data_IF_324128209270
#
_entry.id   IF_324128209270
#
_cell.length_a   1.000
_cell.length_b   1.000
_cell.length_c   1.000
_cell.angle_alpha   90.00
_cell.angle_beta   90.00
_cell.angle_gamma   90.00
#
_symmetry.space_group_name_H-M   'P 1'
#
loop_
_entity.id
_entity.type
_entity.pdbx_description
1 polymer ?
#
# COMPACT_ATOMS: atom_id res chain seq x y z
N UNK A 1 -151.48 11.25 -99.55
CA UNK A 1 -149.86 11.15 -99.20
C UNK A 1 -149.14 11.17 -98.11
N UNK A 2 -149.78 10.79 -96.90
CA UNK A 2 -149.48 10.39 -95.26
C UNK A 2 -149.09 8.84 -95.38
N UNK A 3 -149.62 8.15 -96.09
CA UNK A 3 -149.01 7.09 -95.59
C UNK A 3 -147.25 6.30 -96.43
N UNK A 4 -147.45 6.90 -97.21
CA UNK A 4 -146.01 6.75 -97.71
C UNK A 4 -144.93 7.51 -96.55
N UNK A 5 -144.91 8.21 -96.37
CA UNK A 5 -144.26 8.99 -95.03
C UNK A 5 -144.16 8.15 -94.06
N UNK A 6 -145.12 7.65 -93.19
CA UNK A 6 -145.57 6.80 -92.28
C UNK A 6 -144.24 5.52 -92.58
N UNK A 7 -144.76 5.08 -94.26
CA UNK A 7 -144.14 3.62 -94.52
C UNK A 7 -142.41 4.04 -94.28
N UNK A 8 -141.57 5.21 -94.92
CA UNK A 8 -140.68 5.63 -94.88
C UNK A 8 -139.98 5.08 -93.36
N UNK A 9 -140.56 5.93 -92.97
CA UNK A 9 -140.47 6.08 -91.52
C UNK A 9 -140.29 4.78 -90.61
N UNK A 10 -141.25 3.93 -90.89
CA UNK A 10 -140.78 2.96 -90.45
C UNK A 10 -139.77 1.93 -90.99
N UNK A 11 -139.74 1.93 -92.54
CA UNK A 11 -138.46 1.26 -92.67
C UNK A 11 -136.95 2.04 -92.29
N UNK A 12 -136.86 2.95 -92.15
CA UNK A 12 -135.96 3.76 -90.86
C UNK A 12 -135.92 3.09 -89.89
N UNK A 13 -136.63 2.76 -88.58
CA UNK A 13 -136.79 2.01 -87.73
C UNK A 13 -136.30 0.61 -87.62
N UNK A 14 -137.03 0.07 -89.01
CA UNK A 14 -136.77 -1.47 -88.85
C UNK A 14 -135.31 -1.58 -89.20
N UNK A 15 -134.71 -0.59 -89.87
CA UNK A 15 -133.23 -0.58 -90.20
C UNK A 15 -132.09 -0.74 -89.19
N UNK A 16 -132.61 0.25 -88.24
CA UNK A 16 -131.72 0.31 -87.20
C UNK A 16 -132.06 -0.61 -86.35
N UNK A 17 -133.43 -1.16 -86.20
CA UNK A 17 -133.63 -2.40 -85.26
C UNK A 17 -132.77 -3.75 -85.79
N UNK A 18 -132.21 -3.56 -86.53
CA UNK A 18 -131.87 -5.15 -87.16
C UNK A 18 -132.45 -6.45 -88.09
N UNK A 19 -133.92 -5.51 -88.83
CA UNK A 19 -134.71 -6.11 -89.37
C UNK A 19 -135.41 -7.26 -89.40
N UNK A 20 -135.92 -7.24 -87.61
CA UNK A 20 -137.33 -8.00 -87.18
C UNK A 20 -138.26 -7.12 -86.07
N UNK A 21 -139.45 -7.11 -86.31
CA UNK A 21 -140.35 -6.65 -85.22
C UNK A 21 -139.85 -7.14 -83.83
N UNK A 22 -139.70 -6.56 -82.80
CA UNK A 22 -139.46 -7.25 -81.58
C UNK A 22 -140.36 -5.85 -80.82
N UNK A 23 -140.85 -7.06 -79.39
CA UNK A 23 -142.07 -6.20 -78.83
C UNK A 23 -140.93 -5.54 -77.33
N UNK A 24 -141.55 -4.49 -76.95
CA UNK A 24 -141.14 -3.73 -75.78
C UNK A 24 -140.29 -4.47 -74.82
N UNK A 25 -140.93 -5.20 -74.22
CA UNK A 25 -140.64 -7.15 -73.11
C UNK A 25 -138.90 -7.09 -73.87
N UNK A 26 -139.01 -7.73 -75.32
CA UNK A 26 -138.00 -8.18 -75.45
C UNK A 26 -136.76 -7.00 -75.89
N UNK A 27 -136.81 -5.80 -76.21
CA UNK A 27 -136.06 -4.92 -76.12
C UNK A 27 -135.68 -4.62 -74.98
N UNK A 28 -136.27 -4.72 -74.14
CA UNK A 28 -135.90 -4.67 -72.27
C UNK A 28 -135.09 -5.91 -71.97
N UNK A 29 -135.46 -7.22 -72.04
CA UNK A 29 -134.49 -8.76 -72.08
C UNK A 29 -133.24 -8.13 -72.56
N UNK A 30 -132.97 -7.99 -74.00
CA UNK A 30 -132.22 -7.53 -74.78
C UNK A 30 -131.16 -6.60 -74.17
N UNK A 31 -131.77 -5.58 -73.80
CA UNK A 31 -131.02 -3.98 -73.00
C UNK A 31 -130.70 -4.50 -71.72
N UNK A 32 -131.19 -5.68 -70.61
CA UNK A 32 -130.62 -6.66 -70.09
C UNK A 32 -129.88 -7.50 -69.85
N UNK A 33 -130.03 -8.08 -71.18
CA UNK A 33 -128.77 -9.15 -71.69
C UNK A 33 -127.26 -8.29 -72.17
N UNK A 34 -127.16 -7.32 -72.94
CA UNK A 34 -126.58 -6.52 -73.19
C UNK A 34 -126.11 -5.89 -72.00
N UNK A 35 -126.35 -5.55 -70.75
CA UNK A 35 -126.22 -4.85 -69.50
C UNK A 35 -125.24 -6.10 -68.68
N UNK A 36 -125.86 -7.15 -68.79
CA UNK A 36 -125.21 -8.59 -68.01
C UNK A 36 -124.01 -8.68 -68.44
N UNK A 37 -124.06 -9.02 -70.08
CA UNK A 37 -122.85 -9.47 -70.96
C UNK A 37 -121.60 -8.57 -70.27
N UNK A 38 -122.22 -7.21 -70.44
CA UNK A 38 -121.47 -6.18 -70.09
C UNK A 38 -120.69 -5.95 -68.68
N UNK A 39 -121.59 -6.35 -67.83
CA UNK A 39 -120.81 -6.61 -66.58
C UNK A 39 -119.94 -7.87 -66.30
N UNK A 40 -120.64 -8.88 -67.12
CA UNK A 40 -119.59 -10.00 -66.94
C UNK A 40 -118.32 -9.60 -67.30
N UNK A 41 -118.18 -8.52 -69.06
CA UNK A 41 -117.30 -8.58 -69.32
C UNK A 41 -115.96 -7.94 -68.59
N UNK A 42 -116.72 -6.81 -67.66
CA UNK A 42 -116.22 -5.89 -67.05
C UNK A 42 -115.65 -6.83 -65.60
N UNK A 43 -116.44 -8.00 -64.78
CA UNK A 43 -115.93 -9.05 -64.07
C UNK A 43 -114.89 -9.88 -64.54
N UNK A 44 -114.71 -9.93 -65.78
CA UNK A 44 -113.52 -10.69 -66.42
C UNK A 44 -112.86 -10.13 -66.55
N UNK A 45 -112.09 -9.06 -67.00
CA UNK A 45 -111.33 -7.79 -67.07
C UNK A 45 -110.48 -7.46 -65.28
N UNK A 46 -111.73 -7.39 -64.54
CA UNK A 46 -111.16 -7.24 -63.61
C UNK A 46 -110.50 -8.48 -62.47
N UNK A 47 -111.03 -9.95 -62.92
CA UNK A 47 -110.51 -11.00 -62.55
C UNK A 47 -109.15 -11.10 -63.33
N UNK A 48 -109.41 -11.34 -64.09
CA UNK A 48 -107.80 -10.79 -65.14
C UNK A 48 -106.92 -9.98 -64.60
N UNK A 49 -107.04 -8.91 -64.66
CA UNK A 49 -106.44 -7.99 -63.50
C UNK A 49 -106.30 -8.57 -62.03
N UNK A 50 -106.80 -9.05 -61.59
CA UNK A 50 -106.46 -9.67 -59.78
C UNK A 50 -105.76 -10.33 -59.91
N UNK A 51 -105.81 -11.85 -60.96
CA UNK A 51 -105.01 -12.47 -61.43
C UNK A 51 -103.36 -12.46 -61.88
N UNK A 52 -103.45 -10.83 -62.00
CA UNK A 52 -102.26 -10.29 -62.57
C UNK A 52 -101.47 -9.79 -61.47
N UNK A 53 -102.07 -8.94 -60.45
CA UNK A 53 -101.87 -8.15 -59.19
C UNK A 53 -101.63 -9.39 -58.26
N UNK A 54 -102.37 -10.36 -58.59
CA UNK A 54 -101.90 -11.52 -57.03
C UNK A 54 -100.71 -12.15 -57.62
N UNK A 55 -100.32 -12.54 -58.91
CA UNK A 55 -98.99 -13.01 -59.32
C UNK A 55 -97.81 -12.52 -59.43
N UNK A 56 -98.20 -11.04 -59.44
CA UNK A 56 -96.88 -9.83 -59.16
C UNK A 56 -96.64 -9.81 -57.66
N UNK A 57 -97.86 -9.65 -56.77
CA UNK A 57 -97.85 -10.07 -55.28
C UNK A 57 -97.33 -11.49 -54.62
N UNK A 58 -97.46 -12.30 -55.19
CA UNK A 58 -96.38 -13.92 -54.94
C UNK A 58 -95.06 -13.51 -55.55
N UNK A 59 -94.86 -12.94 -56.71
CA UNK A 59 -93.18 -12.96 -56.91
C UNK A 59 -92.42 -11.50 -56.30
N UNK A 60 -93.10 -10.39 -55.92
CA UNK A 60 -92.37 -9.82 -54.83
C UNK A 60 -92.48 -10.29 -53.48
N UNK A 61 -93.34 -11.39 -52.69
CA UNK A 61 -92.77 -11.89 -51.61
C UNK A 61 -91.72 -13.09 -51.43
N UNK A 62 -91.77 -13.71 -53.26
CA UNK A 62 -90.86 -14.84 -53.20
C UNK A 62 -89.02 -13.70 -52.87
N UNK A 63 -89.41 -12.44 -53.28
CA UNK A 63 -88.22 -11.51 -53.85
C UNK A 63 -87.69 -11.15 -52.43
N UNK A 64 -89.04 -10.65 -51.43
CA UNK A 64 -88.44 -9.89 -50.29
C UNK A 64 -87.85 -11.27 -49.16
N UNK A 65 -88.54 -12.69 -49.66
CA UNK A 65 -87.92 -13.64 -48.95
C UNK A 65 -86.54 -14.34 -49.13
N UNK A 66 -86.12 -13.98 -50.69
CA UNK A 66 -85.05 -14.13 -50.65
C UNK A 66 -83.99 -12.98 -50.31
N UNK A 67 -83.97 -12.24 -50.27
CA UNK A 67 -83.54 -10.78 -50.06
C UNK A 67 -83.70 -10.66 -48.44
N UNK A 68 -84.57 -11.05 -47.43
CA UNK A 68 -84.23 -11.45 -46.30
C UNK A 68 -83.34 -12.48 -45.97
N UNK A 69 -83.05 -13.47 -46.45
CA UNK A 69 -82.59 -14.51 -46.51
C UNK A 69 -80.99 -14.20 -46.65
N UNK A 70 -80.58 -13.38 -47.65
CA UNK A 70 -79.80 -12.51 -48.28
C UNK A 70 -78.81 -11.56 -46.66
N UNK A 71 -79.90 -10.98 -46.20
CA UNK A 71 -79.67 -9.79 -45.32
C UNK A 71 -79.26 -11.08 -43.98
N UNK A 72 -79.67 -11.92 -43.87
CA UNK A 72 -79.66 -12.97 -42.05
C UNK A 72 -77.94 -13.15 -42.82
N UNK A 73 -77.34 -13.89 -44.04
CA UNK A 73 -76.34 -14.21 -44.42
C UNK A 73 -75.58 -12.86 -44.25
N UNK A 74 -75.58 -11.67 -44.62
CA UNK A 74 -74.56 -10.55 -44.68
C UNK A 74 -74.56 -10.15 -43.33
N UNK A 75 -75.49 -10.79 -42.58
CA UNK A 75 -75.47 -9.75 -41.08
C UNK A 75 -74.48 -10.81 -40.50
N UNK A 76 -74.56 -12.60 -40.37
CA UNK A 76 -73.48 -13.30 -40.00
C UNK A 76 -72.00 -13.28 -40.12
N UNK A 77 -71.95 -12.91 -41.83
CA UNK A 77 -70.51 -12.30 -42.05
C UNK A 77 -69.90 -11.23 -41.72
N UNK A 78 -70.59 -10.46 -41.30
CA UNK A 78 -70.83 -8.98 -40.25
C UNK A 78 -69.86 -9.17 -39.23
N UNK A 79 -70.62 -9.88 -38.26
CA UNK A 79 -70.38 -10.81 -37.05
C UNK A 79 -69.31 -11.29 -36.81
N UNK A 80 -69.15 -12.15 -38.15
CA UNK A 80 -67.88 -12.55 -38.39
C UNK A 80 -66.68 -11.99 -38.37
N UNK A 81 -66.58 -10.95 -39.43
CA UNK A 81 -65.38 -9.76 -39.58
C UNK A 81 -65.11 -9.16 -38.38
N UNK A 82 -65.97 -8.61 -37.95
CA UNK A 82 -66.15 -7.73 -36.92
C UNK A 82 -65.53 -8.90 -35.59
N UNK A 83 -65.73 -9.41 -35.50
CA UNK A 83 -64.64 -10.50 -34.76
C UNK A 83 -63.57 -11.38 -34.66
N UNK A 84 -63.12 -11.19 -35.82
CA UNK A 84 -62.25 -11.36 -36.50
C UNK A 84 -60.82 -10.10 -36.40
N UNK A 85 -61.80 -9.39 -36.50
CA UNK A 85 -61.08 -7.67 -36.41
C UNK A 85 -60.12 -7.41 -35.03
N UNK A 86 -61.51 -7.41 -33.97
CA UNK A 86 -60.75 -7.02 -32.87
C UNK A 86 -60.22 -8.51 -32.29
N UNK A 87 -59.95 -9.71 -32.91
CA UNK A 87 -59.04 -10.83 -32.62
C UNK A 87 -57.36 -9.94 -32.93
N UNK A 88 -57.29 -9.85 -34.10
CA UNK A 88 -56.37 -9.01 -35.03
C UNK A 88 -56.06 -7.79 -34.31
N UNK A 89 -56.52 -7.08 -33.79
CA UNK A 89 -56.74 -5.60 -32.89
C UNK A 89 -55.98 -5.88 -31.50
N UNK A 90 -56.59 -6.99 -30.92
CA UNK A 90 -55.86 -7.39 -29.35
C UNK A 90 -54.25 -7.87 -30.16
N UNK A 91 -53.95 -8.61 -30.77
CA UNK A 91 -52.63 -9.20 -31.79
C UNK A 91 -51.50 -8.12 -31.84
N UNK A 92 -52.38 -7.44 -32.50
CA UNK A 92 -51.57 -6.07 -32.81
C UNK A 92 -50.88 -5.54 -31.40
N UNK A 93 -51.64 -4.89 -30.54
CA UNK A 93 -51.36 -4.11 -29.08
C UNK A 93 -50.71 -5.34 -28.63
N UNK A 94 -50.97 -6.42 -28.78
CA UNK A 94 -49.96 -7.43 -27.55
C UNK A 94 -48.03 -7.28 -28.35
N UNK A 95 -48.02 -7.09 -29.61
CA UNK A 95 -46.99 -7.03 -30.36
C UNK A 95 -46.37 -6.06 -30.27
N UNK A 96 -47.05 -4.85 -30.36
CA UNK A 96 -47.02 -3.13 -30.04
C UNK A 96 -46.24 -2.97 -28.35
N UNK A 97 -46.76 -3.71 -27.40
CA UNK A 97 -46.57 -3.66 -26.25
C UNK A 97 -45.27 -4.65 -25.82
N UNK A 98 -44.99 -5.91 -26.91
CA UNK A 98 -43.65 -6.72 -26.58
C UNK A 98 -42.38 -5.79 -27.37
N UNK A 99 -42.74 -5.03 -28.48
CA UNK A 99 -41.96 -4.50 -29.06
C UNK A 99 -41.48 -3.17 -27.93
N UNK A 100 -42.54 -2.45 -27.11
CA UNK A 100 -41.75 -1.31 -26.48
C UNK A 100 -41.37 -1.87 -25.24
N UNK A 101 -41.22 -3.22 -24.70
CA UNK A 101 -40.58 -4.05 -23.85
C UNK A 101 -39.30 -4.25 -24.32
N UNK A 102 -38.89 -4.84 -25.41
CA UNK A 102 -37.66 -5.04 -26.38
C UNK A 102 -37.23 -3.50 -26.23
N UNK A 103 -37.60 -2.27 -26.68
CA UNK A 103 -37.17 -1.50 -27.07
C UNK A 103 -36.50 -0.67 -25.59
N UNK A 104 -37.38 -0.88 -24.70
CA UNK A 104 -37.07 -0.46 -23.09
C UNK A 104 -35.46 -1.81 -22.72
N UNK A 105 -35.87 -2.90 -23.21
CA UNK A 105 -34.51 -3.59 -22.57
C UNK A 105 -32.90 -3.77 -23.29
N UNK A 106 -33.36 -3.05 -24.50
CA UNK A 106 -32.25 -2.43 -25.47
C UNK A 106 -31.54 -1.47 -24.96
N UNK A 107 -32.37 -0.21 -24.64
CA UNK A 107 -31.90 0.89 -23.95
C UNK A 107 -31.06 0.70 -22.69
N UNK A 108 -31.82 -0.20 -21.87
CA UNK A 108 -31.01 -0.95 -20.50
C UNK A 108 -29.65 -1.28 -21.07
N UNK A 109 -29.76 -1.63 -21.68
CA UNK A 109 -28.23 -2.68 -22.04
C UNK A 109 -27.38 -1.44 -22.72
N UNK A 110 -27.85 -1.05 -23.51
CA UNK A 110 -26.76 0.28 -24.07
C UNK A 110 -26.36 1.21 -23.14
N UNK A 111 -27.26 1.73 -22.03
CA UNK A 111 -26.51 2.63 -21.02
C UNK A 111 -25.74 1.48 -20.24
N UNK A 112 -25.95 0.21 -19.96
CA UNK A 112 -25.07 -0.71 -18.68
C UNK A 112 -23.82 -0.86 -19.87
N UNK A 113 -23.76 -1.07 -21.08
CA UNK A 113 -22.40 -0.97 -22.18
C UNK A 113 -21.66 -0.02 -22.08
N UNK A 114 -22.53 1.44 -21.63
CA UNK A 114 -21.87 2.62 -21.89
C UNK A 114 -21.58 3.10 -20.36
N UNK A 115 -22.11 2.54 -19.21
CA UNK A 115 -20.90 2.08 -17.96
C UNK A 115 -19.90 1.35 -17.78
N UNK A 116 -19.61 0.34 -18.42
CA UNK A 116 -18.97 -0.90 -18.48
C UNK A 116 -17.66 -0.14 -19.74
N UNK A 117 -18.17 0.89 -20.61
CA UNK A 117 -16.95 1.49 -21.13
C UNK A 117 -16.60 2.27 -20.64
N UNK A 118 -17.48 2.96 -19.86
CA UNK A 118 -17.03 4.14 -18.93
C UNK A 118 -15.55 3.62 -17.58
N UNK A 119 -16.15 2.50 -17.53
CA UNK A 119 -15.51 1.92 -15.82
C UNK A 119 -13.67 0.85 -16.70
N UNK A 120 -13.83 0.42 -17.71
CA UNK A 120 -13.18 0.26 -18.40
C UNK A 120 -11.77 1.05 -19.05
N UNK A 121 -12.50 2.34 -19.30
CA UNK A 121 -11.57 3.44 -19.74
C UNK A 121 -10.93 4.07 -18.67
N UNK A 122 -11.43 4.19 -17.26
CA UNK A 122 -11.17 4.20 -15.64
C UNK A 122 -9.66 3.28 -15.48
N UNK A 123 -10.54 1.85 -15.37
CA UNK A 123 -9.02 0.91 -15.09
C UNK A 123 -8.21 0.83 -16.14
N UNK A 124 -8.18 1.52 -17.23
CA UNK A 124 -7.05 1.47 -18.25
C UNK A 124 -6.34 2.88 -18.06
N UNK A 125 -6.89 3.73 -17.29
CA UNK A 125 -6.18 5.30 -16.98
C UNK A 125 -5.34 4.88 -15.80
N UNK A 126 -6.24 4.39 -14.99
CA UNK A 126 -5.14 3.81 -13.53
C UNK A 126 -4.07 2.71 -13.84
N UNK A 127 -4.12 1.53 -14.64
CA UNK A 127 -3.06 0.52 -15.18
C UNK A 127 -1.93 1.46 -15.75
N UNK A 128 -2.85 2.35 -16.81
CA UNK A 128 -1.05 3.47 -17.50
C UNK A 128 -0.23 4.24 -16.16
N UNK A 129 -1.24 4.78 -15.13
CA UNK A 129 -0.57 5.86 -13.77
C UNK A 129 0.11 4.98 -13.04
N UNK A 130 -0.35 3.59 -12.75
CA UNK A 130 0.02 2.57 -12.15
C UNK A 130 1.73 2.16 -13.06
N UNK A 131 1.92 1.83 -13.63
CA UNK A 131 2.94 1.57 -14.66
C UNK A 131 3.64 2.63 -15.02
N UNK A 132 3.10 3.54 -15.46
CA UNK A 132 4.11 4.81 -15.19
C UNK A 132 4.65 4.92 -13.95
N UNK A 133 3.84 4.78 -12.70
CA UNK A 133 4.97 5.22 -11.49
C UNK A 133 5.87 3.90 -11.42
N UNK A 134 5.34 2.63 -11.59
CA UNK A 134 6.61 1.62 -11.07
C UNK A 134 7.89 2.01 -11.86
N UNK A 135 7.38 2.68 -13.71
CA UNK A 135 8.59 3.02 -14.44
C UNK A 135 9.77 4.14 -13.55
N UNK A 136 8.90 4.35 -13.17
CA UNK A 136 9.91 6.18 -11.59
C UNK A 136 10.43 5.29 -10.82
N UNK A 137 9.45 4.58 -10.39
CA UNK A 137 10.34 4.10 -8.90
C UNK A 137 11.62 3.28 -9.17
N UNK A 138 11.45 2.19 -10.33
CA UNK A 138 12.39 1.51 -10.94
C UNK A 138 13.82 2.44 -11.19
N UNK A 139 13.92 3.69 -12.17
CA UNK A 139 14.78 4.38 -12.65
C UNK A 139 15.18 4.92 -11.05
N UNK A 140 14.26 5.43 -10.17
CA UNK A 140 15.08 5.96 -8.92
C UNK A 140 15.73 4.69 -8.09
N UNK A 141 15.25 3.70 -8.22
CA UNK A 141 15.75 2.47 -7.30
C UNK A 141 17.36 2.05 -8.13
N UNK A 142 17.34 2.22 -9.45
CA UNK A 142 18.60 2.13 -10.22
C UNK A 142 19.73 3.31 -9.56
N UNK A 143 19.22 4.82 -9.52
CA UNK A 143 20.00 6.07 -9.44
C UNK A 143 20.27 5.67 -7.70
N UNK A 144 19.50 5.30 -7.38
CA UNK A 144 20.05 4.89 -5.66
C UNK A 144 21.15 4.12 -5.51
N UNK A 145 21.02 2.98 -6.46
CA UNK A 145 22.11 1.66 -6.51
C UNK A 145 23.20 2.17 -6.68
N UNK A 146 23.09 3.03 -8.13
CA UNK A 146 24.32 3.68 -8.62
C UNK A 146 25.04 4.54 -7.54
N UNK A 147 24.48 5.45 -7.33
CA UNK A 147 24.90 6.17 -6.02
C UNK A 147 25.85 5.89 -4.60
N UNK A 148 25.14 4.52 -4.59
CA UNK A 148 25.51 3.62 -3.25
C UNK A 148 26.56 3.24 -4.11
N UNK A 149 26.76 2.79 -5.23
CA UNK A 149 27.78 1.77 -5.62
C UNK A 149 28.94 2.93 -5.88
N UNK A 150 28.86 3.78 -6.16
CA UNK A 150 29.86 5.20 -6.24
C UNK A 150 29.98 5.54 -5.11
N UNK A 151 29.58 5.65 -3.63
CA UNK A 151 30.12 5.58 -2.39
C UNK A 151 31.23 4.82 -2.21
N UNK A 152 30.72 3.86 -2.59
CA UNK A 152 31.65 2.35 -2.08
C UNK A 152 32.93 2.03 -2.80
N UNK A 153 32.51 2.62 -4.28
CA UNK A 153 34.05 2.94 -4.68
C UNK A 153 35.12 4.10 -3.85
N UNK A 154 34.32 5.24 -3.28
CA UNK A 154 35.04 6.06 -3.22
C UNK A 154 35.72 5.63 -1.48
N UNK A 155 34.88 5.09 -0.21
CA UNK A 155 35.48 4.39 0.60
C UNK A 155 36.24 3.50 0.14
N UNK A 156 36.48 2.54 -1.00
CA UNK A 156 37.11 1.40 -1.10
C UNK A 156 38.65 2.08 -1.49
N UNK A 157 38.83 3.26 -2.31
CA UNK A 157 39.81 4.16 -3.08
C UNK A 157 40.08 4.54 -1.57
N UNK A 158 39.73 5.08 -0.93
CA UNK A 158 40.28 5.78 0.60
C UNK A 158 40.81 4.74 1.37
N UNK A 159 40.32 3.77 1.65
CA UNK A 159 40.96 2.41 2.60
C UNK A 159 42.22 2.10 1.77
N UNK A 160 41.99 2.19 0.76
CA UNK A 160 43.90 1.70 -0.05
C UNK A 160 44.33 2.32 0.26
N UNK A 161 43.97 4.28 0.10
CA UNK A 161 44.86 5.02 0.46
C UNK A 161 45.36 4.92 1.72
N UNK A 162 44.80 4.67 2.47
CA UNK A 162 45.42 4.73 4.42
C UNK A 162 46.07 2.75 4.51
N UNK A 163 45.67 2.12 3.56
CA UNK A 163 46.62 0.71 3.76
C UNK A 163 48.38 1.32 3.59
N UNK A 164 47.95 1.97 2.27
CA UNK A 164 49.38 2.32 1.68
C UNK A 164 50.00 3.46 2.55
N UNK A 165 49.89 4.27 3.38
CA UNK A 165 50.03 5.58 4.42
C UNK A 165 50.61 4.72 5.55
N UNK A 166 49.78 3.70 6.15
CA UNK A 166 50.11 2.33 7.22
C UNK A 166 51.28 1.85 6.63
N UNK A 167 51.41 1.18 5.51
CA UNK A 167 52.56 0.62 5.25
C UNK A 167 53.80 1.77 5.01
N UNK A 168 53.54 2.80 4.64
CA UNK A 168 54.94 3.70 4.45
C UNK A 168 55.34 3.53 6.15
N UNK A 169 54.03 4.20 6.48
CA UNK A 169 54.58 4.26 8.54
C UNK A 169 55.46 3.46 8.84
N UNK A 170 54.54 2.27 8.67
CA UNK A 170 55.46 1.05 9.23
C UNK A 170 56.89 0.77 8.43
N UNK A 171 57.12 1.18 7.40
CA UNK A 171 58.54 1.09 6.58
C UNK A 171 59.41 2.03 7.18
N UNK A 172 58.74 3.47 7.60
CA UNK A 172 59.94 4.69 8.05
C UNK A 172 60.13 4.07 9.83
N UNK A 173 58.79 3.42 10.32
CA UNK A 173 59.05 2.75 11.60
C UNK A 173 60.64 1.42 11.89
N UNK A 174 60.47 0.82 10.88
CA UNK A 174 61.38 -0.17 10.98
C UNK A 174 62.80 0.39 10.63
N UNK A 175 62.99 1.54 9.92
CA UNK A 175 64.14 2.70 9.59
C UNK A 175 64.65 3.23 11.01
N UNK A 176 63.89 3.69 11.81
CA UNK A 176 64.12 4.61 12.63
C UNK A 176 64.56 3.53 13.86
N UNK A 177 64.13 2.01 13.77
CA UNK A 177 64.56 0.79 14.83
C UNK A 177 65.49 0.68 14.31
N UNK A 178 65.92 0.66 13.35
CA UNK A 178 67.57 0.08 12.29
C UNK A 178 68.19 1.07 13.07
N UNK A 179 67.99 2.46 12.69
CA UNK A 179 69.22 3.91 12.92
C UNK A 179 69.26 3.74 14.89
N UNK A 180 68.35 3.46 15.70
CA UNK A 180 68.64 3.24 17.13
C UNK A 180 69.43 2.37 17.02
N UNK A 181 69.02 1.26 16.97
CA UNK A 181 70.21 -0.29 17.01
C UNK A 181 71.75 0.30 16.92
N UNK A 182 71.73 0.78 15.68
CA UNK A 182 73.22 1.40 15.38
C UNK A 182 73.58 2.32 16.20
N UNK A 183 72.94 3.46 16.57
CA UNK A 183 73.30 4.30 17.75
C UNK A 183 73.75 3.83 19.09
N UNK A 184 72.83 2.60 19.35
CA UNK A 184 73.23 1.63 20.29
C UNK A 184 74.66 1.26 20.83
N UNK A 185 74.65 0.70 19.22
CA UNK A 185 76.02 -0.40 19.33
C UNK A 185 76.73 0.93 18.80
N UNK A 186 76.98 2.00 18.22
CA UNK A 186 78.16 2.68 18.52
C UNK A 186 78.21 3.40 19.60
N UNK A 187 77.21 3.58 20.88
CA UNK A 187 77.17 3.98 22.17
C UNK A 187 77.95 2.93 23.07
N UNK A 188 77.92 1.73 22.74
CA UNK A 188 78.67 0.66 23.30
C UNK A 188 79.95 0.84 23.15
N UNK A 189 79.92 0.39 21.91
CA UNK A 189 81.80 0.35 21.46
C UNK A 189 82.66 1.45 21.57
N UNK A 190 82.05 3.01 22.18
CA UNK A 190 82.35 4.31 22.64
C UNK A 190 83.05 3.97 24.32
N UNK A 191 81.50 3.45 24.86
CA UNK A 191 81.79 2.96 26.37
C UNK A 191 82.78 1.72 26.24
N UNK A 192 82.80 0.50 25.65
CA UNK A 192 83.69 -0.47 25.34
C UNK A 192 84.97 0.38 25.93
N UNK A 193 85.53 1.06 24.27
CA UNK A 193 86.43 1.43 23.73
C UNK A 193 86.91 2.55 24.81
N UNK A 194 86.42 3.43 25.71
CA UNK A 194 86.68 4.37 26.78
C UNK A 194 86.92 3.23 28.28
N UNK A 195 86.25 2.47 27.99
CA UNK A 195 86.59 1.38 29.41
C UNK A 195 87.60 0.30 29.10
N UNK A 196 88.30 0.61 27.76
CA UNK A 196 89.65 -0.15 27.65
C UNK A 196 90.75 0.92 27.70
N UNK A 197 90.41 2.18 26.94
CA UNK A 197 91.35 3.50 28.00
C UNK A 197 91.59 3.93 29.08
N UNK A 198 90.86 4.21 29.96
CA UNK A 198 90.67 4.21 31.15
C UNK A 198 90.97 2.97 32.16
N UNK A 199 91.03 1.48 31.41
CA UNK A 199 91.69 0.10 32.20
C UNK A 199 92.75 0.27 32.92
N UNK A 200 93.25 0.80 34.16
CA UNK A 200 94.29 0.46 34.68
C UNK A 200 96.13 -0.60 34.01
N UNK A 201 95.28 -1.23 33.21
CA UNK A 201 96.19 -1.90 31.90
C UNK A 201 97.20 -0.86 31.18
N UNK A 202 98.51 -0.67 32.15
CA UNK A 202 99.68 0.75 31.90
C UNK A 202 99.74 1.37 32.51
N UNK A 203 98.98 1.94 33.56
CA UNK A 203 98.76 3.08 34.44
C UNK A 203 99.63 2.24 35.76
N UNK A 204 99.79 1.08 35.94
CA UNK A 204 100.67 0.65 36.86
C UNK A 204 102.54 0.97 36.07
N UNK A 205 102.63 0.72 34.85
CA UNK A 205 103.55 0.82 34.30
C UNK A 205 104.27 2.31 34.24
N UNK A 206 102.88 3.28 34.01
CA UNK A 206 103.32 4.58 34.05
C UNK A 206 103.38 4.90 35.75
N UNK A 207 102.88 5.10 36.67
CA UNK A 207 102.97 4.79 37.94
C UNK A 207 104.29 4.26 38.68
N UNK A 208 104.88 3.69 38.40
CA UNK A 208 106.21 2.81 38.41
C UNK A 208 107.36 3.65 37.53
N UNK A 209 107.00 4.03 36.57
CA UNK A 209 108.14 5.10 35.73
C UNK A 209 108.45 6.33 36.45
N UNK A 210 106.77 6.76 36.68
CA UNK A 210 106.86 8.42 37.37
C UNK A 210 107.76 8.43 38.74
N UNK A 211 107.30 7.14 40.11
CA UNK A 211 108.19 6.39 40.58
C UNK A 211 109.97 6.80 40.68
N UNK A 212 109.82 5.90 39.78
CA UNK A 212 111.44 5.64 39.62
C UNK A 212 112.23 6.97 38.80
N UNK A 213 111.35 7.99 37.86
CA UNK A 213 111.67 9.51 37.80
C UNK A 213 111.94 10.34 39.07
N UNK A 214 110.56 10.12 40.02
CA UNK A 214 111.16 10.54 41.35
C UNK A 214 112.05 10.27 42.08
N UNK A 215 112.47 9.15 42.19
CA UNK A 215 113.57 8.25 42.66
C UNK A 215 115.21 9.23 42.26
N UNK A 216 115.16 9.24 41.04
CA UNK A 216 116.02 10.19 40.09
C UNK A 216 115.89 11.22 40.21
N UNK A 217 114.90 11.79 40.74
CA UNK A 217 114.89 13.63 40.70
C UNK A 217 115.91 13.79 41.82
N UNK A 218 115.22 13.07 43.06
CA UNK A 218 115.89 13.23 44.35
C UNK A 218 117.29 12.85 44.49
N UNK A 219 117.86 11.49 43.70
CA UNK A 219 119.03 11.58 43.58
C UNK A 219 119.98 12.46 43.26
N UNK A 220 119.25 12.64 41.78
CA UNK A 220 119.93 14.90 41.30
C UNK A 220 119.93 15.58 42.62
N UNK A 221 119.34 15.60 42.83
CA UNK A 221 118.68 16.71 44.43
C UNK A 221 120.03 16.36 45.35
N UNK A 222 120.21 15.18 45.46
CA UNK A 222 120.91 14.55 46.57
C UNK A 222 122.62 15.04 45.77
N UNK A 223 122.96 14.54 44.98
CA UNK A 223 124.15 14.64 44.00
C UNK A 223 124.45 16.25 44.06
N UNK A 224 123.34 16.99 43.81
CA UNK A 224 123.72 18.56 44.01
C UNK A 224 123.83 19.04 45.17
N UNK A 225 123.70 18.59 46.16
CA UNK A 225 123.62 18.65 48.16
C UNK A 225 125.03 17.93 48.07
N UNK A 226 125.69 17.16 47.69
CA UNK A 226 127.12 16.90 48.00
C UNK A 226 127.88 17.71 47.22
N UNK A 227 127.44 18.17 46.08
CA UNK A 227 128.29 19.19 45.33
C UNK A 227 128.76 20.32 45.98
N UNK A 228 127.04 20.82 46.48
CA UNK A 228 127.37 21.97 47.55
C UNK A 228 128.34 21.72 49.18
N UNK A 229 128.45 20.51 49.71
CA UNK A 229 128.87 19.86 50.39
C UNK A 229 130.20 20.01 50.39
N UNK A 230 130.73 19.73 49.09
CA UNK A 230 132.02 20.17 48.90
C UNK A 230 132.68 21.18 48.92
N UNK A 231 131.76 22.40 48.43
CA UNK A 231 132.16 23.44 48.32
C UNK A 231 132.44 24.02 49.60
N UNK A 232 131.29 23.82 50.68
CA UNK A 232 131.09 24.13 52.14
C UNK A 232 132.31 23.80 52.92
N UNK A 233 132.50 22.55 52.52
CA UNK A 233 134.44 21.56 52.97
C UNK A 233 135.41 22.32 52.52
N UNK A 234 135.56 23.32 51.80
CA UNK A 234 136.75 24.29 51.11
C UNK A 234 136.22 25.48 51.71
N UNK A 235 135.09 25.82 52.40
CA UNK A 235 134.67 26.98 52.49
C UNK A 235 134.85 27.12 54.33
N UNK A 236 134.88 26.04 54.99
CA UNK A 236 134.68 25.82 56.36
C UNK A 236 136.06 25.71 56.84
N UNK A 237 137.42 25.61 56.00
CA UNK A 237 138.69 25.62 56.43
C UNK A 237 139.15 27.03 56.71
N UNK A 238 138.44 27.87 55.94
CA UNK A 238 138.97 29.42 55.90
C UNK A 238 138.16 30.48 56.76
N UNK A 239 136.91 29.93 57.19
CA UNK A 239 135.96 30.75 57.79
C UNK A 239 136.20 29.91 59.04
N UNK A 240 136.88 29.36 60.10
CA UNK A 240 136.95 29.42 61.58
C UNK A 240 137.30 30.57 62.56
N UNK A 241 137.27 31.71 61.37
CA UNK A 241 138.01 32.97 61.75
C UNK A 241 136.80 34.30 62.40
N UNK A 242 135.60 33.90 62.01
CA UNK A 242 134.49 35.46 62.27
C UNK A 242 133.17 34.35 63.17
N UNK A 243 133.13 34.14 64.23
CA UNK A 243 132.40 33.80 65.21
C UNK A 243 131.31 34.98 65.07
N UNK A 244 129.87 34.71 64.78
CA UNK A 244 128.85 34.52 65.91
C UNK A 244 127.70 35.98 65.23
N UNK A 245 126.46 35.66 65.75
CA UNK A 245 125.35 36.52 65.71
C UNK A 245 124.70 37.32 64.74
N UNK A 246 123.46 37.74 64.30
CA UNK A 246 121.97 37.28 64.58
C UNK A 246 120.85 37.17 63.90
N UNK A 247 120.45 36.02 63.53
CA UNK A 247 118.69 36.25 63.70
C UNK A 247 117.76 36.71 62.64
N UNK A 248 116.45 36.29 62.57
CA UNK A 248 115.19 36.66 61.99
C UNK A 248 115.06 36.80 60.46
N UNK A 249 113.96 36.47 59.85
CA UNK A 249 112.64 36.19 60.28
C UNK A 249 111.79 35.18 59.00
N UNK A 250 110.78 34.44 59.44
CA UNK A 250 109.70 34.74 59.02
C UNK A 250 108.66 34.05 57.11
N UNK A 251 107.93 33.73 57.27
CA UNK A 251 106.46 33.37 56.74
C UNK A 251 106.53 32.34 55.85
N UNK A 252 105.34 31.70 55.12
CA UNK A 252 104.29 31.88 55.43
C UNK A 252 103.06 30.44 55.03
N UNK A 253 101.81 30.62 55.68
CA UNK A 253 100.73 29.77 55.26
C UNK A 253 100.57 28.13 54.80
N UNK A 254 99.64 27.47 55.75
CA UNK A 254 98.20 27.74 55.80
C UNK A 254 97.37 26.76 54.43
N UNK A 255 96.60 25.56 54.40
CA UNK A 255 95.59 25.58 54.31
C UNK A 255 94.93 24.33 54.86
N UNK A 256 93.83 24.47 55.45
CA UNK A 256 92.70 23.02 55.90
C UNK A 256 91.74 23.67 54.24
N UNK A 257 90.80 22.81 54.44
CA UNK A 257 89.31 22.90 53.41
C UNK A 257 88.62 22.86 54.93
N UNK A 258 87.84 23.60 54.46
CA UNK A 258 86.09 24.13 55.11
C UNK A 258 85.40 24.11 53.99
N UNK A 259 84.02 23.57 54.20
CA UNK A 259 83.01 23.41 53.17
C UNK A 259 82.53 25.18 53.39
N UNK A 260 81.93 25.65 52.03
CA UNK A 260 81.35 26.76 51.47
C UNK A 260 80.01 26.85 51.09
N UNK A 261 79.29 27.95 51.20
CA UNK A 261 77.85 28.66 51.29
C UNK A 261 77.37 28.11 50.26
N UNK A 262 78.21 28.35 48.73
CA UNK A 262 77.60 27.52 47.68
C UNK A 262 77.19 26.69 46.57
N UNK A 263 77.66 25.21 48.04
CA UNK A 263 76.53 24.13 47.68
C UNK A 263 74.86 24.00 47.85
N UNK A 264 74.80 25.04 49.09
CA UNK A 264 73.25 25.22 49.70
C UNK A 264 72.27 26.15 48.39
N UNK A 265 73.58 27.07 48.01
CA UNK A 265 72.51 27.97 46.92
C UNK A 265 72.24 27.41 45.91
N UNK A 266 73.13 26.33 44.90
CA UNK A 266 72.83 25.14 44.20
C UNK A 266 72.13 24.42 44.27
N UNK A 267 71.90 23.78 45.48
CA UNK A 267 70.78 23.22 46.00
C UNK A 267 69.44 23.42 46.06
N UNK A 268 69.15 25.05 46.62
CA UNK A 268 68.15 25.24 46.81
C UNK A 268 67.83 25.55 44.96
N UNK A 269 68.65 26.32 44.27
CA UNK A 269 68.49 26.73 42.91
C UNK A 269 67.50 25.38 42.27
N UNK A 270 67.82 23.91 42.42
CA UNK A 270 67.82 22.69 41.88
C UNK A 270 66.12 22.47 42.59
N UNK A 271 66.04 22.37 43.56
CA UNK A 271 64.72 22.40 44.32
C UNK A 271 63.27 23.30 43.72
N UNK A 272 63.72 25.11 43.70
CA UNK A 272 62.60 25.56 43.26
C UNK A 272 62.69 25.40 41.78
N UNK A 273 63.23 24.66 40.71
CA UNK A 273 63.44 24.65 39.28
C UNK A 273 62.34 23.10 39.68
N UNK A 274 62.76 22.45 40.47
CA UNK A 274 61.70 21.08 40.59
C UNK A 274 60.39 21.83 40.72
N UNK A 275 60.15 22.43 42.05
CA UNK A 275 58.56 22.82 42.20
C UNK A 275 57.73 23.39 41.56
N UNK A 276 58.65 23.94 39.95
CA UNK A 276 57.94 25.07 39.02
C UNK A 276 57.46 23.89 37.91
N UNK A 277 58.85 22.77 37.81
CA UNK A 277 58.20 21.41 36.86
C UNK A 277 56.47 21.02 37.61
N UNK A 278 56.66 20.45 38.57
CA UNK A 278 55.75 19.77 39.36
C UNK A 278 54.13 20.76 39.25
N UNK A 279 54.45 22.05 39.82
CA UNK A 279 53.19 22.77 39.34
C UNK A 279 52.59 23.20 38.06
N UNK A 280 53.67 22.64 36.70
CA UNK A 280 53.17 22.86 35.25
C UNK A 280 52.57 21.26 35.12
N UNK A 281 52.91 20.30 35.88
CA UNK A 281 52.80 19.08 35.78
C UNK A 281 51.30 18.98 36.17
N UNK A 282 51.30 19.56 37.72
CA UNK A 282 49.94 19.59 37.86
C UNK A 282 48.47 20.50 37.34
N UNK A 283 48.88 21.58 36.65
CA UNK A 283 48.38 22.72 35.86
C UNK A 283 48.09 21.35 34.87
N UNK A 284 48.75 20.82 34.58
CA UNK A 284 48.29 19.85 32.81
C UNK A 284 47.32 18.83 33.78
N UNK A 285 47.71 18.10 34.54
CA UNK A 285 46.50 17.17 34.82
C UNK A 285 44.84 17.95 34.97
N UNK A 286 45.31 19.04 35.44
CA UNK A 286 43.77 20.03 36.06
C UNK A 286 43.20 20.07 34.25
N UNK A 287 44.01 20.42 33.41
CA UNK A 287 43.32 20.91 32.05
C UNK A 287 43.08 19.31 31.46
N UNK A 288 43.50 18.53 31.88
CA UNK A 288 43.39 17.31 31.24
C UNK A 288 41.63 16.55 31.74
N UNK A 289 41.32 17.11 33.50
CA UNK A 289 40.66 16.44 34.16
C UNK A 289 39.21 17.49 33.69
N UNK A 290 39.57 18.78 33.80
CA UNK A 290 38.72 19.49 32.76
C UNK A 290 38.06 19.21 31.20
N UNK A 291 38.89 18.52 30.18
CA UNK A 291 38.31 18.06 28.75
C UNK A 291 37.92 16.40 29.35
N UNK A 292 38.56 15.79 30.10
CA UNK A 292 37.60 14.78 30.23
C UNK A 292 36.03 14.57 30.81
N UNK A 293 35.86 15.58 31.88
CA UNK A 293 34.95 16.47 32.39
C UNK A 293 33.92 16.51 31.14
N UNK A 294 34.30 17.24 30.47
CA UNK A 294 33.78 18.16 29.18
C UNK A 294 33.02 16.49 28.32
N UNK A 295 33.98 15.74 27.99
CA UNK A 295 33.51 14.71 27.08
C UNK A 295 32.46 13.73 28.68
N UNK A 296 32.64 13.79 29.22
CA UNK A 296 31.86 13.07 30.12
C UNK A 296 30.15 13.32 29.91
N UNK A 297 30.34 15.01 29.94
CA UNK A 297 28.84 15.51 29.71
C UNK A 297 28.15 15.41 28.66
N UNK A 298 29.30 15.52 27.21
CA UNK A 298 28.76 15.27 26.18
C UNK A 298 28.38 13.58 25.89
N UNK A 299 29.11 13.31 26.03
CA UNK A 299 28.42 11.52 26.35
C UNK A 299 27.45 11.23 27.15
N UNK A 300 27.42 11.75 28.04
CA UNK A 300 25.73 11.81 29.15
C UNK A 300 24.92 12.35 27.96
N UNK A 301 24.90 13.18 27.52
CA UNK A 301 23.93 13.79 26.46
C UNK A 301 23.96 12.56 25.46
N UNK A 302 24.66 12.88 24.87
CA UNK A 302 24.42 11.48 23.90
C UNK A 302 23.62 10.31 24.06
N UNK A 303 23.98 9.91 25.47
CA UNK A 303 23.55 9.01 25.52
C UNK A 303 21.92 8.80 26.45
N UNK A 304 21.83 10.22 27.03
CA UNK A 304 19.97 10.25 27.18
C UNK A 304 19.14 10.40 25.61
N UNK A 305 20.24 11.55 24.47
CA UNK A 305 19.45 11.63 23.36
C UNK A 305 19.29 10.22 23.02
N UNK A 306 20.34 8.96 22.83
CA UNK A 306 19.91 7.88 22.30
C UNK A 306 18.75 6.88 22.61
N UNK A 307 18.96 7.30 24.65
CA UNK A 307 18.02 6.43 24.95
C UNK A 307 16.22 6.99 24.73
N UNK A 308 15.94 8.34 24.55
CA UNK A 308 15.06 9.06 24.42
C UNK A 308 14.55 8.09 22.75
N UNK A 309 15.45 8.35 22.08
CA UNK A 309 15.28 7.24 20.39
C UNK A 309 14.99 5.86 20.80
N UNK A 310 15.28 5.28 21.50
CA UNK A 310 15.15 3.93 21.57
C UNK A 310 14.05 3.60 22.39
N UNK A 311 13.33 4.91 23.26
CA UNK A 311 12.11 4.47 24.11
C UNK A 311 10.70 5.06 22.97
N UNK A 312 11.15 6.06 22.21
CA UNK A 312 10.53 6.28 21.19
C UNK A 312 10.06 5.27 19.99
N UNK A 313 11.32 4.21 19.28
CA UNK A 313 11.36 3.43 18.81
C UNK A 313 10.59 2.23 18.79
N UNK A 314 10.55 2.23 20.27
CA UNK A 314 9.89 1.01 21.31
C UNK A 314 8.42 1.47 21.22
N UNK A 315 7.68 2.70 21.33
CA UNK A 315 6.24 2.80 21.31
C UNK A 315 6.12 2.79 19.68
N UNK A 316 6.81 3.10 19.15
CA UNK A 316 6.23 2.76 17.45
C UNK A 316 6.31 1.35 17.24
N UNK A 317 7.34 0.72 17.46
CA UNK A 317 7.12 -0.80 17.64
C UNK A 317 5.65 -1.34 18.19
N UNK A 318 5.49 -1.06 19.66
CA UNK A 318 4.07 -1.36 20.22
C UNK A 318 3.07 -0.96 19.36
N UNK A 319 3.43 -0.28 18.78
CA UNK A 319 1.62 0.63 18.25
C UNK A 319 1.70 -0.21 16.53
N UNK A 320 3.12 -0.18 16.35
CA UNK A 320 2.56 -1.40 15.38
C UNK A 320 2.06 -3.04 15.37
N UNK A 321 2.43 -3.41 16.47
CA UNK A 321 1.93 -4.83 16.74
C UNK A 321 0.49 -4.70 17.14
N UNK A 322 0.15 -3.58 17.35
CA UNK A 322 -1.26 -3.35 17.97
C UNK A 322 -1.99 -3.48 16.47
N UNK A 323 -1.28 -2.81 15.55
CA UNK A 323 -2.00 -2.47 14.45
C UNK A 323 -1.73 -3.51 13.62
N UNK A 324 -1.11 -4.93 13.80
CA UNK A 324 -1.13 -6.06 13.47
C UNK A 324 -1.75 -7.09 13.70
N UNK A 325 -2.41 -6.90 14.72
CA UNK A 325 -2.96 -7.83 15.98
C UNK A 325 -4.99 -7.40 15.44
N UNK A 326 -4.78 -5.92 15.22
CA UNK A 326 -6.37 -5.73 14.91
C UNK A 326 -6.69 -6.04 13.27
N UNK A 327 -5.28 -5.73 12.20
CA UNK A 327 -5.90 -6.31 10.83
C UNK A 327 -5.71 -7.81 10.85
N UNK A 328 -5.22 -8.47 11.54
CA UNK A 328 -5.58 -10.19 11.83
C UNK A 328 -6.98 -10.74 12.23
N UNK A 329 -7.47 -9.51 13.34
CA UNK A 329 -8.67 -10.15 13.58
C UNK A 329 -9.73 -9.47 12.85
N UNK A 330 -9.65 -8.29 11.97
CA UNK A 330 -10.47 -8.09 11.09
C UNK A 330 -10.06 -9.32 9.65
N UNK A 331 -9.43 -9.62 9.24
CA UNK A 331 -8.65 -10.46 8.08
C UNK A 331 -9.47 -12.01 8.73
N UNK A 332 -9.08 -12.21 9.72
CA UNK A 332 -10.49 -13.44 10.32
C UNK A 332 -12.12 -13.11 10.72
N UNK A 333 -12.26 -12.11 10.72
CA UNK A 333 -13.88 -12.25 10.83
C UNK A 333 -14.38 -11.86 9.04
N UNK A 334 -13.90 -11.24 8.09
CA UNK A 334 -14.08 -11.74 6.81
C UNK A 334 -14.10 -12.84 6.40
N UNK A 335 -13.02 -13.23 6.59
CA UNK A 335 -12.82 -14.98 6.10
C UNK A 335 -14.17 -15.81 6.92
N UNK A 336 -14.12 -15.57 7.73
CA UNK A 336 -15.42 -16.63 8.55
C UNK A 336 -16.79 -15.95 7.80
N UNK A 337 -17.43 -14.71 7.62
CA UNK A 337 -18.33 -13.67 6.62
C UNK A 337 -18.06 -14.65 5.17
N UNK A 338 -17.48 -14.63 4.59
CA UNK A 338 -16.80 -15.06 3.27
C UNK A 338 -17.38 -16.49 3.10
N UNK A 339 -16.86 -17.37 3.84
CA UNK A 339 -17.35 -18.88 4.52
C UNK A 339 -18.96 -18.96 4.00
N UNK A 340 -19.27 -18.11 5.22
CA UNK A 340 -20.76 -17.82 5.33
C UNK A 340 -21.49 -17.92 4.40
N UNK A 341 -21.32 -16.67 3.60
CA UNK A 341 -22.16 -16.25 1.71
C UNK A 341 -21.60 -17.45 0.76
N UNK A 342 -20.07 -17.99 0.72
CA UNK A 342 -19.83 -18.94 0.23
C UNK A 342 -21.30 -19.98 -0.17
N UNK A 343 -21.39 -20.60 1.66
CA UNK A 343 -21.99 -22.05 1.76
C UNK A 343 -23.90 -21.46 1.20
N UNK A 344 -24.13 -20.24 1.69
CA UNK A 344 -25.55 -19.95 1.60
C UNK A 344 -25.31 -19.84 -0.22
N UNK A 345 -24.71 -19.37 -0.59
CA UNK A 345 -24.81 -19.46 -2.07
C UNK A 345 -24.96 -21.13 -2.80
N UNK A 346 -23.88 -21.42 -2.15
CA UNK A 346 -24.13 -23.35 -2.82
C UNK A 346 -25.36 -24.04 -1.77
N UNK A 347 -26.07 -23.52 -0.84
CA UNK A 347 -27.24 -23.46 -0.64
C UNK A 347 -28.39 -23.31 -1.71
N UNK A 348 -28.61 -22.24 -2.37
CA UNK A 348 -29.27 -21.08 -2.83
C UNK A 348 -29.09 -22.06 -4.47
N UNK A 349 -27.83 -22.26 -4.92
CA UNK A 349 -27.89 -23.12 -6.20
C UNK A 349 -28.09 -24.77 -6.01
N UNK A 350 -28.17 -25.15 -4.82
CA UNK A 350 -28.72 -26.67 -4.66
C UNK A 350 -29.81 -26.44 -4.64
N UNK A 351 -30.52 -25.96 -4.37
CA UNK A 351 -32.51 -24.95 -4.02
C UNK A 351 -32.35 -25.04 -5.82
N UNK A 352 -31.62 -24.06 -6.45
CA UNK A 352 -31.72 -23.89 -7.85
C UNK A 352 -32.01 -25.11 -8.74
N UNK A 353 -31.19 -26.25 -8.54
CA UNK A 353 -31.01 -27.23 -8.79
C UNK A 353 -31.51 -28.27 -8.76
N UNK A 354 -33.07 -28.04 -7.47
CA UNK A 354 -33.94 -29.19 -6.62
C UNK A 354 -33.02 -30.16 -5.61
N UNK A 355 -31.71 -30.13 -5.18
CA UNK A 355 -31.20 -31.09 -5.11
C UNK A 355 -30.88 -30.99 -3.39
N UNK A 356 -31.39 -29.57 -2.73
CA UNK A 356 -31.49 -29.40 -1.65
C UNK A 356 -32.71 -30.00 -0.62
N UNK A 357 -31.69 -30.58 -0.01
CA UNK A 357 -32.45 -31.16 1.05
C UNK A 357 -32.50 -30.15 2.36
N UNK A 358 -34.12 -30.04 2.72
CA UNK A 358 -34.32 -29.41 4.18
C UNK A 358 -33.68 -30.18 5.56
N UNK A 359 -33.43 -29.28 6.29
CA UNK A 359 -33.08 -30.12 7.36
C UNK A 359 -34.31 -30.17 8.14
N UNK A 360 -35.09 -28.83 8.35
CA UNK A 360 -36.74 -28.74 8.79
C UNK A 360 -37.32 -29.07 7.85
N UNK A 361 -38.59 -29.75 8.05
CA UNK A 361 -39.69 -29.57 7.16
C UNK A 361 -40.73 -28.90 7.71
N UNK A 362 -41.24 -28.69 8.96
CA UNK A 362 -42.04 -28.05 9.26
C UNK A 362 -41.71 -26.86 9.61
N UNK A 363 -42.28 -25.77 10.10
CA UNK A 363 -42.28 -24.22 10.54
C UNK A 363 -41.79 -24.62 12.09
N UNK A 364 -42.67 -25.05 12.73
CA UNK A 364 -42.70 -25.70 14.04
C UNK A 364 -41.05 -26.32 14.44
N UNK A 365 -40.77 -27.21 13.33
CA UNK A 365 -39.24 -27.84 13.47
C UNK A 365 -38.04 -26.92 13.46
N UNK A 366 -37.97 -26.13 12.27
CA UNK A 366 -37.20 -24.57 12.07
C UNK A 366 -37.17 -23.94 13.37
N UNK A 367 -38.15 -23.69 13.92
CA UNK A 367 -38.26 -22.65 15.13
C UNK A 367 -37.67 -23.55 16.29
N UNK A 368 -37.98 -24.49 16.61
CA UNK A 368 -37.44 -25.25 17.86
C UNK A 368 -35.86 -25.47 17.78
N UNK A 369 -35.26 -25.67 16.60
CA UNK A 369 -34.24 -25.95 16.35
C UNK A 369 -32.87 -24.89 16.28
N UNK A 370 -33.93 -23.71 15.91
CA UNK A 370 -33.07 -22.35 16.24
C UNK A 370 -32.96 -21.62 17.30
N UNK A 371 -34.18 -22.48 17.96
CA UNK A 371 -33.92 -21.59 19.37
C UNK A 371 -32.73 -22.27 20.31
N UNK A 372 -32.70 -23.94 20.01
CA UNK A 372 -31.48 -24.50 20.61
C UNK A 372 -30.09 -23.89 20.30
N UNK A 373 -30.04 -23.82 18.67
CA UNK A 373 -28.76 -22.88 18.27
C UNK A 373 -28.58 -21.69 18.95
N UNK A 374 -29.15 -21.00 19.75
CA UNK A 374 -29.56 -19.61 19.74
C UNK A 374 -29.03 -20.14 21.32
N UNK A 375 -29.69 -21.10 21.91
CA UNK A 375 -29.34 -21.45 23.51
C UNK A 375 -27.68 -22.30 23.65
N UNK A 376 -27.51 -22.91 22.67
CA UNK A 376 -25.85 -23.29 22.49
C UNK A 376 -25.45 -22.52 22.94
N UNK A 377 -25.60 -21.30 21.33
CA UNK A 377 -24.70 -20.32 21.18
C UNK A 377 -24.39 -19.29 22.71
N UNK A 378 -25.75 -19.30 23.59
CA UNK A 378 -25.50 -18.56 24.93
C UNK A 378 -25.10 -19.13 26.11
N UNK A 379 -25.01 -20.64 26.01
CA UNK A 379 -24.36 -21.47 26.98
C UNK A 379 -22.58 -21.15 26.42
N UNK A 380 -22.07 -21.61 25.63
CA UNK A 380 -20.64 -21.44 24.65
C UNK A 380 -20.18 -20.19 25.53
N UNK A 381 -21.07 -18.93 24.56
CA UNK A 381 -20.48 -17.68 25.52
C UNK A 381 -20.53 -17.42 26.88
N UNK A 382 -21.05 -17.92 27.42
CA UNK A 382 -21.34 -18.02 28.88
C UNK A 382 -20.01 -18.25 29.90
N UNK A 383 -19.56 -19.77 28.51
CA UNK A 383 -18.08 -20.67 29.47
C UNK A 383 -17.16 -20.46 28.81
N UNK A 384 -16.91 -19.13 27.39
CA UNK A 384 -15.65 -18.33 27.25
C UNK A 384 -15.54 -17.12 28.17
N UNK A 385 -17.00 -16.59 28.77
CA UNK A 385 -16.98 -15.74 29.40
C UNK A 385 -16.49 -16.05 31.19
N UNK A 386 -16.98 -17.08 31.51
CA UNK A 386 -15.98 -18.16 32.44
C UNK A 386 -14.47 -17.71 32.51
N UNK A 387 -14.20 -18.23 31.23
CA UNK A 387 -12.88 -19.14 31.21
C UNK A 387 -12.05 -17.88 31.12
N UNK A 388 -12.82 -16.59 30.46
CA UNK A 388 -11.86 -14.96 30.51
C UNK A 388 -11.44 -14.76 31.88
N UNK A 389 -13.00 -15.17 32.87
CA UNK A 389 -12.52 -14.33 34.18
C UNK A 389 -11.76 -15.52 35.00
N UNK A 390 -11.69 -16.46 34.77
CA UNK A 390 -11.66 -17.53 35.69
C UNK A 390 -9.88 -17.47 35.36
N UNK A 391 -8.90 -17.09 33.87
CA UNK A 391 -7.88 -17.12 33.02
C UNK A 391 -7.43 -15.87 32.43
N UNK A 392 -7.42 -14.82 33.22
CA UNK A 392 -7.19 -13.87 32.65
C UNK A 392 -5.71 -13.60 31.30
N UNK A 393 -4.88 -14.65 31.71
CA UNK A 393 -3.72 -14.91 30.74
C UNK A 393 -3.78 -15.63 29.55
N UNK A 394 -5.03 -16.16 29.48
CA UNK A 394 -5.93 -16.85 28.06
C UNK A 394 -6.93 -15.92 27.16
N UNK A 395 -7.25 -15.13 27.59
CA UNK A 395 -7.86 -14.11 27.22
C UNK A 395 -7.70 -13.48 25.80
N UNK A 396 -6.09 -13.45 24.77
CA UNK A 396 -6.04 -13.03 23.94
C UNK A 396 -6.36 -14.16 22.84
N UNK A 397 -5.84 -15.14 23.74
CA UNK A 397 -6.11 -16.48 22.97
C UNK A 397 -7.69 -16.63 22.52
N UNK A 398 -8.35 -16.66 23.39
CA UNK A 398 -9.89 -16.45 23.47
C UNK A 398 -10.72 -15.63 22.90
N UNK A 399 -9.86 -14.34 22.06
CA UNK A 399 -10.69 -12.81 21.99
C UNK A 399 -11.08 -13.32 20.44
N UNK A 400 -10.04 -14.20 19.25
CA UNK A 400 -11.02 -14.82 18.36
C UNK A 400 -12.25 -15.85 18.30
N UNK A 401 -12.15 -16.76 19.90
CA UNK A 401 -13.79 -17.30 20.01
C UNK A 401 -14.65 -16.27 20.07
N UNK A 402 -14.22 -15.00 20.99
CA UNK A 402 -15.46 -14.38 21.36
C UNK A 402 -15.94 -13.18 19.92
N UNK A 403 -15.18 -12.99 19.38
CA UNK A 403 -15.46 -12.33 17.85
C UNK A 403 -15.99 -13.07 17.41
N UNK A 404 -16.06 -14.39 17.13
CA UNK A 404 -16.41 -15.53 16.48
C UNK A 404 -18.04 -15.29 16.73
N UNK A 405 -18.30 -16.06 17.84
CA UNK A 405 -19.79 -15.96 18.77
C UNK A 405 -20.05 -14.45 18.78
N UNK A 406 -19.86 -13.49 19.04
CA UNK A 406 -20.84 -12.50 18.73
C UNK A 406 -20.97 -11.90 17.24
N UNK A 407 -20.10 -11.97 16.15
CA UNK A 407 -21.12 -12.35 15.30
C UNK A 407 -21.70 -12.78 14.82
N UNK A 408 -21.85 -14.10 15.75
CA UNK A 408 -23.09 -15.30 15.09
C UNK A 408 -24.16 -14.83 16.08
N UNK A 409 -23.97 -14.40 17.30
CA UNK A 409 -25.12 -13.88 18.06
C UNK A 409 -25.80 -12.49 16.96
N UNK A 410 -25.30 -11.75 16.36
CA UNK A 410 -25.86 -10.70 15.88
C UNK A 410 -26.55 -11.15 14.27
N UNK A 411 -26.01 -11.80 13.86
CA UNK A 411 -26.80 -12.71 12.69
C UNK A 411 -28.15 -13.35 13.07
N UNK A 412 -28.28 -13.81 14.51
CA UNK A 412 -29.23 -14.87 14.93
C UNK A 412 -30.66 -13.61 15.12
N UNK A 413 -30.15 -12.50 15.60
CA UNK A 413 -31.37 -11.35 16.37
C UNK A 413 -31.54 -10.68 15.23
N UNK A 414 -31.01 -10.69 13.78
CA UNK A 414 -31.82 -9.73 12.39
C UNK A 414 -32.51 -11.22 11.39
#
# INVERSE_FOLDING_TARGET
NIIDQYNKRLETLISKAGGVELGPLEITINSLQKSIEARQQEIAELQQMWLRQQSELVQLTKDKDMQSVDVRKLKKQLTILSQKKIRTEGDIDEQRRETYDIERSISNMQNDMIKLNTLLNKEKGTHDNLHQDNILLENDFIMALKEAEMESIQLQENLDGIKEEKERLLNSLVEAERQIMLWEKKTQLARETRAAVDSEVGQGEIKAMNAEIHRMQVRYTQLMKQQEKMIQEMEKAVSRRDTIVTRGDAQQKINKKVLTKGTFERQMGELRKKIKVTIQEANGCDDEIQDLRGHQVELSQQLEDKQVNVQHLQGNSDTLDGDIERLFENKQKNMSELLGKQQKAKYFQQAKDGKYTMLCKSESSLENESTKQVDRMQALSAIVDRLNQEFPHVQPALRRVNLALSTRTEQAQD
#
